data_IF_557908459492
#
_entry.id   IF_557908459492
#
_cell.length_a   1.000
_cell.length_b   1.000
_cell.length_c   1.000
_cell.angle_alpha   90.00
_cell.angle_beta   90.00
_cell.angle_gamma   90.00
#
_symmetry.space_group_name_H-M   'P 1'
#
loop_
_entity.id
_entity.type
_entity.pdbx_description
1 polymer ?
#
# COMPACT_ATOMS: atom_id res chain seq x y z
N UNK A 1 -23.90 -13.23 -3.17
CA UNK A 1 -23.14 -12.43 -3.80
C UNK A 1 -22.01 -12.00 -2.23
N UNK A 2 -20.81 -13.07 -2.59
CA UNK A 2 -20.08 -13.39 -1.40
C UNK A 2 -18.83 -12.38 -1.46
N UNK A 3 -19.21 -11.42 -1.27
CA UNK A 3 -17.70 -10.68 -1.56
C UNK A 3 -16.82 -10.90 -0.78
N UNK A 4 -15.58 -11.62 -1.12
CA UNK A 4 -14.83 -12.54 -0.91
C UNK A 4 -13.50 -11.50 -0.39
N UNK A 5 -13.52 -11.06 0.18
CA UNK A 5 -12.43 -10.27 1.30
C UNK A 5 -11.28 -10.91 1.27
N UNK A 6 -10.96 -10.74 -0.42
CA UNK A 6 -9.44 -10.74 -0.57
C UNK A 6 -8.58 -9.87 0.34
N UNK A 7 -8.10 -10.89 1.87
CA UNK A 7 -7.27 -9.90 2.81
C UNK A 7 -5.66 -10.19 1.85
N UNK A 8 -5.05 -9.30 0.98
CA UNK A 8 -4.48 -8.68 -0.17
C UNK A 8 -3.39 -8.39 0.76
N UNK A 9 -2.05 -9.23 1.01
CA UNK A 9 -0.72 -7.72 1.60
C UNK A 9 -0.39 -7.09 0.16
N UNK A 10 -0.67 -5.88 0.70
CA UNK A 10 0.18 -5.03 -0.35
C UNK A 10 1.37 -4.71 0.40
N UNK A 11 2.38 -4.29 -0.85
CA UNK A 11 3.63 -3.85 0.28
C UNK A 11 3.30 -1.96 -0.82
N UNK A 12 3.47 -1.24 -0.10
CA UNK A 12 4.00 -0.05 -0.45
C UNK A 12 5.12 0.63 -0.10
N UNK A 13 5.85 0.67 -1.84
CA UNK A 13 7.17 1.55 -1.91
C UNK A 13 7.71 3.12 -2.38
N UNK A 14 7.95 3.56 -1.65
CA UNK A 14 8.63 4.87 -2.01
C UNK A 14 9.76 4.60 -3.27
N UNK A 15 9.59 4.98 -4.54
CA UNK A 15 10.63 5.10 -5.93
C UNK A 15 11.89 6.31 -5.44
N UNK A 16 11.68 6.78 -4.35
CA UNK A 16 12.35 8.12 -4.23
C UNK A 16 13.13 8.18 -2.81
N UNK A 17 13.11 7.25 -1.80
CA UNK A 17 13.37 7.73 -0.22
C UNK A 17 13.46 5.90 0.10
N UNK A 18 14.10 5.84 1.30
CA UNK A 18 13.97 4.21 1.49
C UNK A 18 12.65 3.61 2.80
N UNK A 19 11.63 4.08 2.33
CA UNK A 19 10.04 4.17 2.65
C UNK A 19 9.66 2.81 2.18
N UNK A 20 9.44 1.81 3.09
CA UNK A 20 8.73 1.03 2.60
C UNK A 20 7.31 0.31 3.57
N UNK A 21 6.07 0.36 3.76
CA UNK A 21 5.19 0.06 4.55
C UNK A 21 4.48 -1.77 4.11
N UNK A 22 4.00 -2.90 4.31
CA UNK A 22 3.37 -3.77 4.46
C UNK A 22 1.67 -3.69 5.28
N UNK A 23 1.11 -3.45 4.24
CA UNK A 23 -0.79 -3.53 4.84
C UNK A 23 -1.14 -4.19 4.34
N UNK A 24 -2.27 -4.38 5.10
CA UNK A 24 -3.24 -6.19 4.85
C UNK A 24 -4.40 -5.11 4.24
N UNK A 25 -4.76 -4.87 2.84
CA UNK A 25 -5.74 -4.40 2.38
C UNK A 25 -7.28 -5.27 2.96
N UNK A 26 -7.36 -4.56 4.75
CA UNK A 26 -8.63 -4.79 4.82
C UNK A 26 -9.60 -3.43 4.44
N UNK A 27 -9.18 -2.61 3.67
CA UNK A 27 -9.83 -1.48 3.57
C UNK A 27 -8.82 -0.45 2.47
N UNK A 28 -9.07 1.21 2.99
CA UNK A 28 -8.16 1.78 2.18
C UNK A 28 -7.14 2.42 3.16
N UNK A 29 -6.62 1.61 3.53
CA UNK A 29 -5.47 1.64 4.50
C UNK A 29 -4.03 2.11 3.88
N UNK A 30 -3.87 1.61 2.42
CA UNK A 30 -3.15 1.60 1.76
C UNK A 30 -2.78 2.90 0.89
N UNK A 31 -4.51 3.45 0.55
CA UNK A 31 -4.20 4.99 -0.37
C UNK A 31 -4.02 5.94 0.98
N UNK A 32 -4.22 5.94 1.93
CA UNK A 32 -3.93 6.91 3.44
C UNK A 32 -2.47 6.98 3.59
N UNK A 33 -1.73 6.14 3.31
CA UNK A 33 -0.03 5.62 3.70
C UNK A 33 0.54 6.52 2.15
N UNK A 34 0.38 6.32 1.43
CA UNK A 34 0.38 6.46 -0.30
C UNK A 34 0.07 8.34 -0.40
N UNK A 35 -0.98 8.82 0.04
CA UNK A 35 -1.52 9.86 0.93
C UNK A 35 -0.74 10.96 1.50
N UNK A 36 -0.64 10.49 2.67
CA UNK A 36 0.42 11.10 3.64
C UNK A 36 1.67 11.38 3.43
N UNK A 37 2.10 10.20 3.16
CA UNK A 37 3.73 10.06 2.36
C UNK A 37 4.44 11.30 1.40
N UNK A 38 2.88 10.32 0.20
CA UNK A 38 3.03 11.54 -0.73
C UNK A 38 3.57 13.29 -0.98
N UNK A 39 1.96 13.67 0.43
CA UNK A 39 1.88 14.71 0.76
C UNK A 39 3.33 15.27 1.06
N UNK A 40 3.58 14.99 2.32
CA UNK A 40 5.08 15.05 3.58
C UNK A 40 6.09 15.01 2.83
N UNK A 41 6.65 14.33 1.83
CA UNK A 41 7.36 14.43 0.96
C UNK A 41 7.36 14.93 -0.29
N UNK A 42 6.35 14.75 -1.03
CA UNK A 42 6.43 14.88 -2.40
C UNK A 42 6.60 14.27 -3.12
N UNK A 43 7.38 12.58 -2.63
CA UNK A 43 7.11 11.61 -3.79
C UNK A 43 6.20 10.85 -3.91
N UNK A 44 6.71 10.01 -5.29
CA UNK A 44 5.76 9.05 -5.92
C UNK A 44 5.83 7.34 -5.14
N UNK A 45 4.47 6.85 -4.61
CA UNK A 45 5.10 5.65 -4.10
C UNK A 45 4.05 4.90 -4.83
N UNK A 46 4.67 3.27 -4.55
CA UNK A 46 4.01 2.15 -5.90
C UNK A 46 3.47 1.39 -4.80
N UNK A 47 2.40 0.61 -5.17
CA UNK A 47 2.23 -0.93 -4.39
C UNK A 47 2.79 -2.05 -5.22
N UNK A 48 2.75 -2.78 -4.46
CA UNK A 48 3.30 -4.01 -5.12
C UNK A 48 2.35 -4.98 -4.40
N UNK A 49 1.42 -5.84 -4.98
CA UNK A 49 1.20 -7.25 -4.41
C UNK A 49 1.75 -8.13 -3.90
N UNK A 50 1.65 -8.73 -2.49
CA UNK A 50 2.19 -9.90 -2.23
C UNK A 50 1.68 -10.81 -2.30
N UNK A 51 1.96 -11.33 -3.57
CA UNK A 51 1.00 -12.78 -3.67
C UNK A 51 1.15 -13.96 -3.03
N UNK A 52 0.65 -14.82 -2.24
CA UNK A 52 1.03 -15.09 -1.09
C UNK A 52 0.53 -16.60 -1.48
N UNK A 53 2.16 -17.46 -2.65
CA UNK A 53 2.21 -18.21 -3.13
C UNK A 53 2.65 -19.77 -2.11
#
# INVERSE_FOLDING_TARGET
>A
MDTEQHSETIRIVCNMCAFSKEVTTEGDEAAEVIREHGQKTGHKLTTEELDAK
#
